data_IF_801546981517
#
_entry.id   IF_801546981517
#
_cell.length_a   1.000
_cell.length_b   1.000
_cell.length_c   1.000
_cell.angle_alpha   90.00
_cell.angle_beta   90.00
_cell.angle_gamma   90.00
#
_symmetry.space_group_name_H-M   'P 1'
#
loop_
_entity.id
_entity.type
_entity.pdbx_description
1 polymer ?
#
# COMPACT_ATOMS: atom_id res chain seq x y z
N UNK A 1 -23.01 -40.60 -27.70
CA UNK A 1 -23.18 -39.14 -27.64
C UNK A 1 -22.31 -38.64 -26.54
N UNK A 2 -21.23 -38.15 -26.79
CA UNK A 2 -19.91 -37.29 -26.08
C UNK A 2 -21.18 -35.83 -25.53
N UNK A 3 -21.36 -35.91 -23.60
CA UNK A 3 -21.53 -34.62 -23.56
C UNK A 3 -20.38 -33.57 -23.39
N UNK A 4 -20.69 -32.72 -24.81
CA UNK A 4 -19.23 -31.55 -24.53
C UNK A 4 -20.12 -30.52 -23.68
N UNK A 5 -20.27 -30.56 -22.59
CA UNK A 5 -20.59 -29.40 -21.94
C UNK A 5 -19.50 -28.14 -22.38
N UNK A 6 -20.48 -27.37 -23.15
CA UNK A 6 -19.89 -25.76 -23.04
C UNK A 6 -19.66 -24.72 -22.11
N UNK A 7 -18.54 -25.28 -21.68
CA UNK A 7 -17.51 -23.71 -20.69
C UNK A 7 -18.02 -22.81 -21.38
N UNK A 8 -19.28 -22.06 -20.98
CA UNK A 8 -18.86 -20.81 -21.59
C UNK A 8 -17.87 -19.88 -21.23
N UNK A 9 -17.15 -19.84 -22.42
CA UNK A 9 -15.58 -19.17 -22.81
C UNK A 9 -15.97 -17.79 -21.92
N UNK A 10 -15.55 -17.68 -20.73
CA UNK A 10 -15.42 -16.63 -19.63
C UNK A 10 -14.41 -16.25 -20.11
N UNK A 11 -14.35 -14.39 -20.61
CA UNK A 11 -13.49 -13.74 -21.17
C UNK A 11 -12.81 -13.25 -19.90
N UNK A 12 -11.50 -13.69 -19.15
CA UNK A 12 -11.08 -13.21 -18.28
C UNK A 12 -11.37 -11.33 -18.12
N UNK A 13 -11.58 -11.09 -16.65
CA UNK A 13 -11.50 -9.89 -16.48
C UNK A 13 -10.32 -8.42 -16.91
N UNK A 14 -9.52 -9.26 -16.81
CA UNK A 14 -8.13 -8.11 -17.75
C UNK A 14 -8.68 -7.78 -18.29
N UNK A 15 -8.90 -9.01 -19.38
CA UNK A 15 -8.56 -9.04 -20.70
C UNK A 15 -9.59 -8.14 -21.56
N UNK A 16 -10.74 -8.04 -20.56
CA UNK A 16 -11.63 -7.11 -21.07
C UNK A 16 -11.49 -5.84 -20.72
N UNK A 17 -11.44 -5.64 -19.30
CA UNK A 17 -10.08 -4.06 -18.57
C UNK A 17 -9.61 -3.70 -19.83
N UNK A 18 -8.52 -4.53 -20.14
CA UNK A 18 -7.05 -4.28 -20.96
C UNK A 18 -8.22 -3.47 -22.55
N UNK A 19 -9.18 -4.26 -22.92
CA UNK A 19 -10.11 -4.09 -24.11
C UNK A 19 -10.72 -2.52 -23.53
N UNK A 20 -11.24 -2.09 -22.83
CA UNK A 20 -11.75 -0.99 -22.17
C UNK A 20 -11.21 0.14 -22.29
N UNK A 21 -9.62 -0.40 -21.90
CA UNK A 21 -8.41 0.78 -21.69
C UNK A 21 -8.30 1.25 -23.06
N UNK A 22 -8.03 0.17 -24.03
CA UNK A 22 -7.56 0.09 -25.61
C UNK A 22 -8.79 1.45 -26.18
N UNK A 23 -10.24 0.96 -25.91
CA UNK A 23 -10.82 2.10 -26.38
C UNK A 23 -10.76 3.38 -25.72
N UNK A 24 -10.73 3.52 -24.39
CA UNK A 24 -10.21 4.61 -24.10
C UNK A 24 -9.51 5.16 -24.12
N UNK A 25 -8.12 4.75 -24.42
CA UNK A 25 -7.02 5.58 -25.63
C UNK A 25 -7.41 5.65 -26.84
N UNK A 26 -7.87 4.97 -27.54
CA UNK A 26 -8.46 5.38 -28.59
C UNK A 26 -9.60 6.48 -28.76
N UNK A 27 -10.22 6.87 -28.05
CA UNK A 27 -11.49 7.85 -27.45
C UNK A 27 -10.55 9.40 -27.15
N UNK A 28 -9.73 9.06 -26.37
CA UNK A 28 -8.81 10.32 -25.71
C UNK A 28 -7.68 10.61 -27.63
N UNK A 29 -6.78 9.78 -28.40
CA UNK A 29 -5.84 9.59 -28.73
C UNK A 29 -6.71 10.31 -30.22
N UNK A 30 -7.39 9.52 -30.76
CA UNK A 30 -8.47 10.05 -31.82
C UNK A 30 -9.55 10.98 -31.81
N UNK A 31 -9.99 10.52 -30.68
CA UNK A 31 -11.76 11.21 -30.67
C UNK A 31 -11.61 12.63 -29.98
N UNK A 32 -10.42 12.93 -29.14
CA UNK A 32 -10.60 13.87 -28.29
C UNK A 32 -11.37 14.39 -26.88
N UNK A 33 -12.14 13.04 -26.77
CA UNK A 33 -13.04 13.12 -25.66
C UNK A 33 -12.62 12.46 -24.35
N UNK A 34 -11.91 13.81 -23.86
CA UNK A 34 -11.36 13.12 -22.45
C UNK A 34 -12.27 12.71 -21.54
N UNK A 35 -13.35 12.76 -21.82
CA UNK A 35 -14.68 12.74 -20.12
C UNK A 35 -14.90 10.95 -20.61
N UNK A 36 -15.18 10.71 -21.78
CA UNK A 36 -15.44 9.77 -22.11
C UNK A 36 -14.67 8.94 -21.77
N UNK A 37 -13.00 9.15 -22.10
CA UNK A 37 -12.11 7.94 -21.86
C UNK A 37 -11.61 8.09 -20.48
N UNK A 38 -12.26 8.58 -19.59
CA UNK A 38 -11.73 8.74 -18.44
C UNK A 38 -13.07 8.12 -17.78
N UNK A 39 -14.12 8.15 -17.91
CA UNK A 39 -15.20 6.78 -17.74
C UNK A 39 -14.91 5.11 -18.08
N UNK A 40 -14.39 5.42 -19.50
CA UNK A 40 -13.73 4.23 -19.68
C UNK A 40 -12.58 3.39 -18.73
N UNK A 41 -11.71 4.49 -18.62
CA UNK A 41 -10.17 4.25 -17.16
C UNK A 41 -11.03 3.23 -15.85
N UNK A 42 -12.14 4.40 -15.70
CA UNK A 42 -13.21 4.01 -14.29
C UNK A 42 -13.79 2.97 -14.23
N UNK A 43 -13.98 2.72 -15.51
CA UNK A 43 -14.86 1.08 -15.40
C UNK A 43 -14.02 0.04 -16.07
N UNK A 44 -12.74 0.14 -16.77
CA UNK A 44 -11.67 -0.99 -16.44
C UNK A 44 -11.40 -0.94 -15.11
N UNK A 45 -11.13 -0.23 -14.48
CA UNK A 45 -10.22 -0.39 -13.32
C UNK A 45 -11.77 -1.43 -12.53
N UNK A 46 -13.12 -0.93 -12.30
CA UNK A 46 -14.28 -1.84 -11.77
C UNK A 46 -14.24 -2.89 -12.43
N UNK A 47 -13.94 -3.38 -13.28
CA UNK A 47 -14.08 -4.94 -13.87
C UNK A 47 -13.04 -5.42 -13.43
N UNK A 48 -11.63 -4.92 -12.94
CA UNK A 48 -10.71 -5.95 -12.44
C UNK A 48 -11.34 -6.16 -10.95
N UNK A 49 -11.61 -5.22 -10.63
CA UNK A 49 -12.16 -5.07 -9.07
C UNK A 49 -13.24 -6.16 -8.66
N UNK A 50 -14.10 -6.14 -9.45
CA UNK A 50 -14.93 -7.45 -9.20
C UNK A 50 -14.92 -8.51 -10.65
N UNK A 51 -13.77 -8.61 -10.84
CA UNK A 51 -13.30 -9.76 -11.39
C UNK A 51 -12.34 -10.66 -10.21
N UNK A 52 -11.62 -9.88 -9.62
CA UNK A 52 -11.05 -10.20 -8.37
C UNK A 52 -11.80 -10.84 -6.95
N UNK A 53 -12.86 -10.15 -7.30
CA UNK A 53 -13.54 -10.75 -6.09
C UNK A 53 -14.08 -12.57 -6.50
N UNK A 54 -13.43 -13.45 -7.75
CA UNK A 54 -13.43 -14.42 -7.57
C UNK A 54 -12.25 -15.10 -6.81
N UNK A 55 -11.17 -14.50 -6.56
CA UNK A 55 -10.11 -15.10 -5.97
C UNK A 55 -9.60 -14.02 -4.90
N UNK A 56 -10.37 -15.04 -3.64
CA UNK A 56 -10.43 -13.31 -2.31
C UNK A 56 -8.57 -12.91 -2.10
N UNK A 57 -7.51 -13.96 -2.72
CA UNK A 57 -6.24 -13.92 -2.15
C UNK A 57 -5.84 -12.52 -3.34
N UNK A 58 -6.01 -12.47 -4.89
CA UNK A 58 -5.67 -12.02 -5.60
C UNK A 58 -6.30 -10.65 -5.55
N UNK A 59 -7.81 -10.46 -4.80
CA UNK A 59 -8.20 -9.39 -4.85
C UNK A 59 -7.70 -8.77 -3.15
N UNK A 60 -7.03 -9.37 -2.29
CA UNK A 60 -6.34 -8.75 -1.20
C UNK A 60 -5.28 -8.05 -1.53
N UNK A 61 -4.34 -9.04 -2.22
CA UNK A 61 -3.27 -8.65 -2.46
C UNK A 61 -2.83 -7.47 -3.54
N UNK A 62 -4.41 -7.08 -4.73
CA UNK A 62 -4.23 -5.75 -4.92
C UNK A 62 -4.95 -4.38 -4.41
N UNK A 63 -5.53 -5.02 -3.17
CA UNK A 63 -6.54 -4.11 -2.25
C UNK A 63 -5.36 -2.87 -1.94
N UNK A 64 -4.27 -3.64 -1.48
CA UNK A 64 -3.28 -2.29 -1.07
C UNK A 64 -2.13 -1.44 -1.47
N UNK A 65 -2.21 -1.78 -2.87
CA UNK A 65 -1.53 -1.02 -3.62
C UNK A 65 -2.90 -0.34 -4.50
N UNK A 66 -4.16 -0.97 -5.29
CA UNK A 66 -5.08 -0.19 -5.20
C UNK A 66 -5.65 0.78 -4.69
N UNK A 67 -5.70 1.00 -3.03
CA UNK A 67 -5.83 1.87 -1.96
C UNK A 67 -4.90 2.95 -2.37
N UNK A 68 -3.66 2.90 -2.71
CA UNK A 68 -2.77 3.88 -2.74
C UNK A 68 -2.81 4.67 -4.01
N UNK A 69 -2.98 3.46 -5.25
CA UNK A 69 -3.67 4.21 -6.57
C UNK A 69 -5.02 4.79 -6.48
N UNK A 70 -5.59 4.80 -6.34
CA UNK A 70 -7.24 5.23 -5.99
C UNK A 70 -7.27 6.02 -5.33
N UNK A 71 -6.11 6.50 -4.26
CA UNK A 71 -6.13 7.67 -3.45
C UNK A 71 -5.65 8.77 -4.86
N UNK A 72 -4.34 8.30 -5.73
CA UNK A 72 -4.44 9.02 -6.42
C UNK A 72 -5.19 9.10 -7.85
N UNK A 73 -5.99 8.34 -8.11
CA UNK A 73 -6.88 8.43 -8.89
C UNK A 73 -8.16 9.33 -8.08
N UNK A 74 -8.61 9.59 -7.73
CA UNK A 74 -9.54 9.97 -6.75
C UNK A 74 -8.72 11.81 -6.97
N UNK A 75 -7.63 12.00 -6.40
CA UNK A 75 -6.54 13.18 -6.53
C UNK A 75 -6.62 13.56 -8.02
N UNK A 76 -6.74 12.60 -9.09
CA UNK A 76 -6.48 13.06 -10.39
C UNK A 76 -7.44 14.04 -11.08
N UNK A 77 -8.76 12.61 -10.80
CA UNK A 77 -10.14 13.34 -10.77
C UNK A 77 -10.43 14.56 -10.21
N UNK A 78 -9.74 14.85 -9.25
CA UNK A 78 -10.01 16.56 -8.61
C UNK A 78 -9.12 17.35 -9.47
N UNK A 79 -7.81 16.78 -9.72
CA UNK A 79 -7.70 18.01 -10.10
C UNK A 79 -7.99 18.30 -11.98
N UNK A 80 -7.72 17.07 -12.26
CA UNK A 80 -8.64 17.37 -14.32
C UNK A 80 -9.73 17.81 -13.77
N UNK A 81 -10.65 18.08 -12.90
CA UNK A 81 -11.90 18.74 -12.49
C UNK A 81 -11.65 20.78 -12.84
N UNK A 82 -10.58 21.01 -12.25
CA UNK A 82 -10.33 22.06 -12.00
C UNK A 82 -9.90 22.53 -10.48
N UNK A 83 -9.97 21.28 -9.77
CA UNK A 83 -9.07 21.78 -8.33
C UNK A 83 -7.77 21.74 -8.43
N UNK A 84 -6.98 23.32 -8.58
CA UNK A 84 -5.08 23.06 -8.30
C UNK A 84 -5.18 24.21 -7.34
N UNK A 85 -4.62 23.86 -6.87
CA UNK A 85 -3.36 24.65 -5.84
C UNK A 85 -2.37 25.32 -6.63
N UNK A 86 -2.92 26.59 -6.66
CA UNK A 86 -1.91 27.44 -7.68
C UNK A 86 -0.31 27.49 -7.14
N UNK A 87 -0.57 27.80 -5.94
CA UNK A 87 0.45 27.86 -4.81
C UNK A 87 1.65 26.68 -4.87
N UNK A 88 1.42 25.51 -5.99
CA UNK A 88 2.33 25.07 -5.91
C UNK A 88 3.30 24.74 -7.23
N UNK A 89 3.22 26.10 -7.85
CA UNK A 89 3.93 26.88 -8.73
C UNK A 89 3.11 26.24 -10.06
N UNK A 90 2.28 27.39 -10.51
CA UNK A 90 1.50 27.04 -11.76
C UNK A 90 1.50 26.62 -13.05
N UNK A 91 0.38 25.20 -12.89
CA UNK A 91 -0.05 25.32 -14.56
C UNK A 91 -1.26 25.27 -14.31
N UNK A 92 -1.76 25.47 -15.49
CA UNK A 92 -3.23 25.35 -16.38
C UNK A 92 -3.28 24.11 -16.47
N UNK A 93 -4.53 23.65 -15.93
CA UNK A 93 -5.35 22.62 -16.03
C UNK A 93 -5.69 22.28 -17.69
N UNK A 94 -5.00 21.12 -18.16
CA UNK A 94 -6.15 20.59 -19.08
C UNK A 94 -6.32 19.23 -18.67
N UNK A 95 -6.80 18.82 -19.39
CA UNK A 95 -7.47 16.90 -19.50
C UNK A 95 -6.26 16.61 -20.34
N UNK A 96 -5.45 15.76 -19.78
CA UNK A 96 -4.03 15.05 -20.28
C UNK A 96 -4.01 13.21 -20.70
N UNK A 97 -5.22 12.99 -19.99
CA UNK A 97 -5.22 11.51 -20.38
C UNK A 97 -4.39 10.71 -18.96
N UNK A 98 -4.09 11.70 -18.22
CA UNK A 98 -3.29 11.15 -16.96
C UNK A 98 -3.87 9.65 -15.89
N UNK A 99 -5.38 10.21 -15.76
CA UNK A 99 -6.26 8.83 -15.65
C UNK A 99 -6.38 7.68 -16.39
N UNK A 100 -5.94 8.02 -17.80
CA UNK A 100 -5.78 6.39 -18.07
C UNK A 100 -5.05 5.53 -18.48
N UNK A 101 -3.46 6.74 -18.20
CA UNK A 101 -2.25 6.06 -17.59
C UNK A 101 -2.24 5.36 -16.44
N UNK A 102 -3.00 5.90 -15.13
CA UNK A 102 -3.02 5.38 -13.84
C UNK A 102 -3.78 4.17 -13.97
N UNK A 103 -4.75 3.70 -14.88
CA UNK A 103 -5.84 2.87 -14.77
C UNK A 103 -5.07 1.88 -15.38
N UNK A 104 -4.26 2.07 -16.36
CA UNK A 104 -3.30 1.24 -17.54
C UNK A 104 -2.29 0.74 -16.32
N UNK A 105 -1.58 1.58 -15.32
CA UNK A 105 -0.40 0.81 -14.57
C UNK A 105 -1.58 0.21 -13.60
N UNK A 106 -2.74 0.45 -12.85
CA UNK A 106 -3.51 -0.21 -11.74
C UNK A 106 -3.94 -1.57 -12.56
N UNK A 107 -4.13 -1.94 -13.83
CA UNK A 107 -4.66 -2.95 -14.64
C UNK A 107 -3.59 -4.00 -15.17
N UNK A 108 -2.46 -3.47 -15.21
CA UNK A 108 -1.09 -4.31 -15.10
C UNK A 108 -0.60 -4.48 -14.30
N UNK A 109 -0.61 -4.05 -13.07
CA UNK A 109 0.00 -4.27 -11.88
C UNK A 109 -1.03 -5.77 -11.34
N UNK A 110 -2.54 -5.36 -11.42
CA UNK A 110 -3.61 -6.49 -10.82
C UNK A 110 -3.11 -7.96 -11.66
N UNK A 111 -2.77 -7.77 -13.04
CA UNK A 111 -2.79 -8.89 -13.92
C UNK A 111 -1.35 -9.23 -13.24
N UNK A 112 -0.21 -8.65 -13.24
CA UNK A 112 0.88 -9.41 -12.90
C UNK A 112 0.75 -10.20 -11.55
N UNK A 113 0.09 -9.70 -10.33
CA UNK A 113 0.00 -10.29 -9.25
C UNK A 113 -0.96 -11.45 -9.41
N UNK A 114 -2.45 -11.05 -10.42
CA UNK A 114 -2.96 -12.64 -11.15
C UNK A 114 -2.13 -13.32 -11.38
N UNK A 115 -0.76 -13.44 -12.56
CA UNK A 115 0.08 -14.27 -12.52
C UNK A 115 0.83 -15.17 -11.96
N UNK A 116 1.37 -13.63 -10.46
CA UNK A 116 2.10 -14.74 -9.60
C UNK A 116 1.17 -15.56 -8.82
N UNK A 117 0.11 -14.99 -8.31
CA UNK A 117 -0.58 -15.99 -7.36
C UNK A 117 -1.15 -16.93 -8.19
N UNK A 118 -1.53 -17.12 -9.36
CA UNK A 118 -1.59 -18.54 -10.42
C UNK A 118 -0.53 -19.24 -10.28
N UNK A 119 0.72 -18.69 -10.65
CA UNK A 119 1.95 -19.23 -11.29
C UNK A 119 2.80 -19.56 -9.65
N UNK A 120 3.07 -19.14 -8.46
CA UNK A 120 3.65 -19.45 -7.55
C UNK A 120 2.48 -19.54 -6.04
N UNK A 121 1.18 -19.52 -6.16
CA UNK A 121 0.60 -19.50 -4.81
C UNK A 121 -0.59 -20.41 -4.63
N UNK A 122 -0.27 -21.51 -4.72
CA UNK A 122 -0.50 -22.64 -3.26
C UNK A 122 -2.05 -23.65 -3.95
N UNK A 123 -1.85 -24.66 -3.80
CA UNK A 123 -2.51 -25.86 -3.24
C UNK A 123 -2.05 -25.35 -1.65
N UNK A 124 -2.71 -25.06 -0.52
CA UNK A 124 -2.58 -25.22 0.74
C UNK A 124 -3.49 -26.30 1.50
N UNK A 125 -2.84 -26.98 2.40
CA UNK A 125 -3.10 -28.40 2.77
C UNK A 125 -3.39 -27.36 4.57
N UNK A 126 -4.23 -28.01 4.96
CA UNK A 126 -4.68 -27.86 6.62
C UNK A 126 -3.85 -28.13 7.64
N UNK A 127 -2.86 -29.25 6.82
CA UNK A 127 -1.72 -29.85 7.69
C UNK A 127 -0.66 -28.76 8.31
N UNK A 128 -0.59 -27.89 7.37
CA UNK A 128 0.36 -26.93 7.75
C UNK A 128 -0.12 -26.00 8.72
N UNK A 129 -1.01 -26.02 9.16
CA UNK A 129 -1.56 -25.33 10.59
C UNK A 129 -1.73 -25.74 11.56
N UNK A 130 -1.23 -27.63 11.57
CA UNK A 130 -0.63 -27.80 12.41
C UNK A 130 0.42 -28.28 13.32
N UNK A 131 1.36 -27.78 12.13
CA UNK A 131 2.90 -27.71 12.36
C UNK A 131 3.27 -26.64 12.87
N UNK A 132 2.58 -25.12 13.42
CA UNK A 132 2.44 -23.50 13.64
C UNK A 132 1.73 -23.73 14.38
N UNK A 133 0.79 -24.52 14.71
CA UNK A 133 0.07 -24.85 15.86
C UNK A 133 0.89 -25.32 17.32
N UNK A 134 1.87 -26.49 17.19
CA UNK A 134 2.59 -27.00 17.72
C UNK A 134 3.95 -26.16 18.84
N UNK A 135 3.70 -25.09 17.85
CA UNK A 135 4.80 -24.02 18.74
C UNK A 135 4.06 -22.91 19.33
N UNK A 136 3.43 -22.87 20.85
CA UNK A 136 3.50 -21.56 21.75
C UNK A 136 4.35 -20.17 21.62
N UNK A 137 5.38 -20.78 21.29
CA UNK A 137 6.18 -18.85 21.18
C UNK A 137 5.34 -18.20 20.07
N UNK A 138 5.24 -18.64 19.31
CA UNK A 138 5.04 -17.71 18.30
C UNK A 138 3.85 -16.89 18.80
N UNK A 139 2.85 -17.49 19.33
CA UNK A 139 1.40 -17.30 20.07
C UNK A 139 1.70 -15.93 20.83
N UNK A 140 2.54 -16.13 21.97
CA UNK A 140 3.00 -15.28 23.09
C UNK A 140 3.46 -13.76 22.24
N UNK A 141 4.41 -14.20 20.74
CA UNK A 141 5.25 -12.94 20.73
C UNK A 141 4.53 -11.74 20.71
N UNK A 142 3.21 -12.00 20.18
CA UNK A 142 2.19 -10.72 19.95
C UNK A 142 1.86 -10.07 21.03
N UNK A 143 1.35 -11.11 22.12
CA UNK A 143 1.06 -10.37 23.29
C UNK A 143 2.32 -9.65 24.11
N UNK A 144 3.33 -10.36 24.36
CA UNK A 144 4.40 -9.70 24.66
C UNK A 144 4.98 -8.53 24.07
N UNK A 145 5.11 -8.23 22.59
CA UNK A 145 4.76 -6.98 22.00
C UNK A 145 4.22 -6.22 22.02
N UNK A 146 2.58 -6.15 22.56
CA UNK A 146 1.49 -5.46 22.37
C UNK A 146 1.87 -4.76 24.20
N UNK A 147 2.29 -5.94 25.33
CA UNK A 147 2.71 -5.13 26.57
C UNK A 147 3.98 -4.38 26.40
N UNK A 148 4.75 -4.03 25.23
CA UNK A 148 6.05 -3.37 25.13
C UNK A 148 5.62 -2.12 24.39
N UNK A 149 4.80 -2.01 23.28
CA UNK A 149 4.58 -0.95 23.01
C UNK A 149 3.63 -0.12 23.40
N UNK A 150 3.12 -0.37 24.68
CA UNK A 150 2.11 0.64 25.49
C UNK A 150 3.33 1.22 26.57
N UNK A 151 4.47 1.03 26.92
CA UNK A 151 4.77 1.31 28.05
C UNK A 151 5.30 2.82 27.80
N UNK A 152 5.80 3.24 26.12
CA UNK A 152 6.30 4.90 26.08
C UNK A 152 4.65 5.78 26.08
N UNK A 153 3.20 4.81 25.74
CA UNK A 153 2.24 5.48 25.79
C UNK A 153 2.16 5.97 27.66
N UNK A 154 2.48 5.25 28.70
CA UNK A 154 2.46 5.24 29.47
C UNK A 154 3.06 6.02 30.63
N UNK A 155 4.46 6.31 29.58
CA UNK A 155 5.84 7.11 30.68
C UNK A 155 6.24 8.31 29.59
N UNK A 156 5.34 8.38 28.80
CA UNK A 156 5.61 10.12 27.82
C UNK A 156 3.73 10.45 27.62
N UNK A 157 2.92 9.84 28.01
CA UNK A 157 1.33 10.39 28.01
C UNK A 157 1.41 9.95 26.49
N UNK A 158 -0.14 9.94 25.70
CA UNK A 158 -0.44 9.98 24.51
C UNK A 158 -0.22 11.13 23.71
N UNK A 159 0.04 11.15 22.09
CA UNK A 159 0.30 12.00 20.96
C UNK A 159 -0.59 12.80 21.45
N UNK A 160 -2.52 12.73 21.57
CA UNK A 160 -3.01 13.28 21.67
C UNK A 160 -3.22 14.59 22.82
N UNK A 161 -2.78 14.41 23.85
CA UNK A 161 -2.11 14.91 25.37
C UNK A 161 -1.08 16.21 24.85
N UNK A 162 0.02 15.48 24.32
CA UNK A 162 0.67 15.91 24.11
C UNK A 162 1.63 16.78 23.18
N UNK A 163 0.92 16.57 22.19
CA UNK A 163 1.56 16.70 20.64
C UNK A 163 0.20 16.93 19.54
N UNK A 164 -0.75 17.07 20.72
CA UNK A 164 -2.45 17.57 19.83
C UNK A 164 -2.01 16.53 18.65
N UNK A 165 -1.91 15.06 18.87
CA UNK A 165 -1.74 13.89 17.87
C UNK A 165 -1.19 14.13 16.29
N UNK A 166 0.41 15.02 16.60
CA UNK A 166 1.10 15.14 15.78
C UNK A 166 1.91 14.11 16.10
N UNK A 167 2.25 12.89 15.58
CA UNK A 167 3.01 11.66 15.40
C UNK A 167 4.82 11.99 15.45
N UNK A 168 5.04 13.29 14.24
CA UNK A 168 6.08 13.53 14.00
C UNK A 168 7.24 14.20 15.35
N UNK A 169 6.08 15.02 15.80
CA UNK A 169 6.90 15.85 16.72
C UNK A 169 6.52 15.10 18.37
N UNK A 170 5.65 13.75 18.22
CA UNK A 170 5.67 13.03 19.14
C UNK A 170 6.82 11.35 19.39
N UNK A 171 7.36 11.53 17.87
CA UNK A 171 8.70 10.70 17.79
C UNK A 171 9.81 10.89 18.46
N UNK A 172 9.47 12.75 18.08
CA UNK A 172 11.65 13.40 18.61
C UNK A 172 11.50 13.54 20.72
N UNK A 173 9.97 13.24 21.11
CA UNK A 173 10.20 13.47 22.53
C UNK A 173 10.44 11.84 23.17
N UNK A 174 10.06 10.97 22.51
CA UNK A 174 9.87 9.72 23.09
C UNK A 174 11.59 9.07 22.87
N UNK A 175 11.86 7.97 23.48
CA UNK A 175 13.07 7.86 23.66
C UNK A 175 13.49 7.35 22.04
N UNK A 176 14.71 6.76 21.68
CA UNK A 176 14.81 6.06 20.68
C UNK A 176 14.80 4.28 20.61
N UNK A 177 15.00 3.84 21.76
CA UNK A 177 14.76 2.85 22.21
C UNK A 177 13.17 1.75 21.62
N UNK A 178 12.38 3.19 22.86
CA UNK A 178 10.72 2.77 22.05
C UNK A 178 10.96 3.21 20.89
N UNK A 179 11.04 4.05 19.42
CA UNK A 179 10.94 4.24 18.27
C UNK A 179 11.27 2.73 17.44
N UNK A 180 12.73 2.12 18.29
CA UNK A 180 12.70 0.67 17.47
C UNK A 180 11.64 -0.46 17.90
N UNK A 181 11.27 -0.19 19.06
CA UNK A 181 9.81 -1.26 19.55
C UNK A 181 9.11 -0.86 18.48
N UNK A 182 8.51 0.33 17.78
CA UNK A 182 7.61 0.72 16.69
C UNK A 182 8.07 -0.14 15.39
N UNK A 183 9.08 -0.59 15.33
CA UNK A 183 9.74 -0.76 13.67
C UNK A 183 9.53 -2.44 14.10
N UNK A 184 9.45 -3.24 15.49
CA UNK A 184 9.41 -4.71 15.62
C UNK A 184 8.06 -4.66 15.18
N UNK A 185 6.88 -4.24 14.94
CA UNK A 185 5.99 -3.79 14.37
C UNK A 185 5.64 -5.17 12.94
N UNK A 186 6.89 -4.72 12.30
CA UNK A 186 6.94 -5.68 10.94
C UNK A 186 6.93 -6.63 10.63
N UNK A 187 7.61 -7.14 11.54
CA UNK A 187 7.61 -8.52 12.06
C UNK A 187 6.78 -8.89 12.98
N UNK A 188 5.94 -8.40 13.85
CA UNK A 188 4.81 -9.36 14.53
C UNK A 188 3.24 -9.02 14.02
N UNK A 189 2.91 -8.61 13.16
CA UNK A 189 1.81 -7.85 12.60
C UNK A 189 1.06 -9.28 12.16
N UNK A 190 2.21 -9.74 11.33
CA UNK A 190 1.48 -11.23 10.23
C UNK A 190 1.16 -12.12 11.00
N UNK A 191 2.29 -12.58 12.25
CA UNK A 191 2.31 -13.47 13.12
C UNK A 191 0.82 -13.54 14.15
N UNK A 192 0.47 -12.38 14.51
CA UNK A 192 -0.92 -11.69 15.38
C UNK A 192 -1.69 -12.33 14.26
N UNK A 193 -2.29 -12.06 13.02
CA UNK A 193 -3.17 -12.73 12.14
C UNK A 193 -3.03 -14.32 12.34
N UNK A 194 -2.33 -15.07 12.67
CA UNK A 194 -2.60 -16.75 13.09
C UNK A 194 -3.44 -16.85 14.18
N UNK A 195 -3.82 -15.68 15.36
CA UNK A 195 -4.95 -15.63 16.20
C UNK A 195 -6.41 -16.40 15.40
N UNK A 196 -6.57 -15.32 14.42
CA UNK A 196 -7.82 -15.37 13.88
C UNK A 196 -7.97 -17.07 13.44
N UNK A 197 -6.93 -17.39 13.15
CA UNK A 197 -6.82 -19.40 12.65
C UNK A 197 -7.42 -19.93 14.12
N UNK A 198 -6.70 -19.48 15.29
CA UNK A 198 -6.44 -20.55 16.46
C UNK A 198 -7.88 -19.74 17.52
N UNK A 199 -7.22 -19.05 18.09
CA UNK A 199 -8.51 -18.05 18.49
C UNK A 199 -9.14 -16.71 18.28
N UNK A 200 -9.97 -16.67 17.72
CA UNK A 200 -10.83 -15.43 17.34
C UNK A 200 -11.01 -14.10 17.96
N UNK A 201 -11.34 -14.55 19.24
CA UNK A 201 -11.57 -13.95 20.81
C UNK A 201 -10.29 -12.96 20.93
N UNK A 202 -9.16 -13.53 20.75
CA UNK A 202 -7.38 -12.83 21.14
C UNK A 202 -7.22 -11.92 20.07
N UNK A 203 -7.55 -12.60 19.20
CA UNK A 203 -7.38 -11.82 17.64
C UNK A 203 -8.33 -10.72 17.78
N UNK A 204 -9.63 -10.61 18.38
CA UNK A 204 -9.96 -9.21 18.46
C UNK A 204 -9.73 -8.34 19.39
N UNK A 205 -9.22 -8.79 20.41
CA UNK A 205 -8.23 -7.87 21.49
C UNK A 205 -7.75 -7.58 21.31
N UNK A 206 -6.64 -8.11 20.24
CA UNK A 206 -5.35 -7.29 19.67
C UNK A 206 -5.67 -6.64 18.93
N UNK A 207 -6.41 -6.71 17.90
CA UNK A 207 -7.28 -5.96 17.06
C UNK A 207 -7.31 -4.65 17.80
N UNK A 208 -8.44 -4.15 18.34
CA UNK A 208 -8.80 -3.72 19.18
C UNK A 208 -7.33 -2.73 19.82
N UNK A 209 -6.55 -3.22 20.84
CA UNK A 209 -5.41 -2.73 21.42
C UNK A 209 -4.63 -2.34 20.28
N UNK A 210 -4.15 -2.89 18.80
CA UNK A 210 -3.07 -2.28 18.18
C UNK A 210 -4.06 -0.70 17.72
N UNK A 211 -5.27 -0.93 17.11
CA UNK A 211 -5.73 0.19 16.70
C UNK A 211 -5.72 1.48 17.66
N UNK A 212 -6.21 0.87 19.36
CA UNK A 212 -5.93 2.36 20.21
C UNK A 212 -4.65 2.75 20.45
N UNK A 213 -3.60 1.67 20.23
CA UNK A 213 -2.24 2.18 20.35
C UNK A 213 -2.19 2.87 19.12
N UNK A 214 -2.62 2.64 17.97
CA UNK A 214 -1.94 3.63 16.91
C UNK A 214 -2.73 4.79 17.00
N UNK A 215 -4.24 4.84 17.68
CA UNK A 215 -4.21 6.25 18.22
C UNK A 215 -3.47 6.78 18.62
N UNK A 216 -3.08 6.01 20.18
CA UNK A 216 -2.87 6.86 20.96
C UNK A 216 -1.44 7.60 21.15
N UNK A 217 -0.92 7.18 19.36
CA UNK A 217 1.18 7.87 19.53
C UNK A 217 0.76 8.23 17.93
N UNK A 218 -0.64 9.01 18.06
CA UNK A 218 -1.20 9.83 16.64
C UNK A 218 -0.52 9.53 15.21
N UNK A 219 -1.01 7.92 15.06
CA UNK A 219 -0.94 7.47 13.58
C UNK A 219 -2.15 8.01 12.92
N UNK A 220 -1.96 8.02 11.82
CA UNK A 220 -3.12 8.44 11.00
C UNK A 220 -3.83 7.05 10.08
N UNK A 221 -4.82 7.20 9.24
CA UNK A 221 -4.74 6.41 8.58
C UNK A 221 -3.74 5.13 7.82
N UNK A 222 -2.97 6.15 7.23
CA UNK A 222 -1.83 4.91 6.58
C UNK A 222 -1.26 3.81 7.47
N UNK A 223 -0.92 4.28 9.04
CA UNK A 223 -0.49 3.75 9.58
C UNK A 223 -1.21 2.55 10.29
N UNK A 224 -2.54 2.79 10.57
CA UNK A 224 -3.86 2.09 10.73
C UNK A 224 -3.70 0.65 9.38
N UNK A 225 -3.85 1.17 8.05
CA UNK A 225 -4.10 0.76 6.92
C UNK A 225 -2.75 -0.23 7.23
N UNK A 226 -1.69 0.10 7.38
CA UNK A 226 0.06 -0.52 7.63
C UNK A 226 -0.03 -1.65 8.47
N UNK A 227 -1.05 -1.46 9.84
CA UNK A 227 -1.11 -2.63 10.72
C UNK A 227 -2.10 -3.53 10.29
N UNK A 228 -3.42 -3.46 9.67
CA UNK A 228 -4.55 -3.78 9.72
C UNK A 228 -4.23 -5.21 8.01
N UNK A 229 -3.18 -4.34 7.07
CA UNK A 229 -2.89 -5.46 5.77
C UNK A 229 -1.79 -6.39 6.12
N UNK A 230 -1.15 -6.21 6.88
CA UNK A 230 0.51 -7.01 7.40
C UNK A 230 -0.77 -8.27 8.20
N UNK A 231 -1.64 -8.01 9.29
CA UNK A 231 -2.39 -8.94 9.98
C UNK A 231 -3.98 -9.88 9.45
N UNK A 232 -4.22 -9.24 8.32
CA UNK A 232 -5.12 -10.58 7.87
C UNK A 232 -4.33 -11.05 7.20
N UNK A 233 -3.60 -10.88 6.44
CA UNK A 233 -2.72 -11.68 5.43
C UNK A 233 -2.53 -13.19 5.41
N UNK A 234 -2.41 -13.49 6.56
CA UNK A 234 -1.99 -15.02 6.58
C UNK A 234 -3.87 -15.86 6.71
N UNK A 235 -4.63 -14.92 7.07
CA UNK A 235 -5.67 -15.60 7.33
C UNK A 235 -6.46 -15.98 5.87
N UNK A 236 -6.39 -14.51 4.86
CA UNK A 236 -6.29 -14.61 3.66
C UNK A 236 -6.14 -15.74 2.74
N UNK A 237 -4.76 -15.91 3.33
CA UNK A 237 -3.91 -17.03 1.70
C UNK A 237 -4.56 -17.94 2.35
N UNK A 238 -4.50 -18.53 3.74
CA UNK A 238 -5.18 -19.38 4.13
C UNK A 238 -6.68 -20.39 3.98
N UNK A 239 -7.58 -18.88 4.01
CA UNK A 239 -8.81 -19.01 4.41
C UNK A 239 -9.56 -18.70 2.95
N UNK A 240 -9.13 -17.95 2.13
CA UNK A 240 -9.86 -17.59 0.61
C UNK A 240 -10.85 -18.00 0.34
N UNK A 241 -11.00 -19.35 0.13
CA UNK A 241 -12.45 -20.29 -0.34
C UNK A 241 -13.54 -19.82 0.95
N UNK A 242 -13.39 -20.08 1.76
CA UNK A 242 -14.08 -19.64 2.79
C UNK A 242 -14.88 -18.28 3.11
N UNK A 243 -14.10 -17.56 2.87
CA UNK A 243 -14.41 -15.77 3.51
C UNK A 243 -15.72 -15.39 1.83
N UNK A 244 -16.31 -15.23 2.43
CA UNK A 244 -17.81 -15.07 1.52
C UNK A 244 -17.67 -13.68 0.92
N UNK A 245 -17.79 -13.03 -0.41
CA UNK A 245 -17.95 -11.90 -0.93
C UNK A 245 -18.35 -10.83 -0.23
N UNK A 246 -19.93 -11.16 0.62
CA UNK A 246 -20.21 -10.02 1.20
C UNK A 246 -19.70 -9.61 2.55
N UNK A 247 -18.72 -10.21 3.42
CA UNK A 247 -17.85 -9.85 3.93
C UNK A 247 -16.77 -8.94 3.56
N UNK A 248 -16.32 -9.24 2.74
CA UNK A 248 -15.11 -8.31 1.79
C UNK A 248 -15.95 -6.72 1.35
N UNK A 249 -17.44 -7.00 1.25
CA UNK A 249 -17.84 -5.74 0.70
C UNK A 249 -17.83 -4.96 2.09
N UNK A 250 -18.58 -5.80 3.14
CA UNK A 250 -19.09 -4.79 4.43
C UNK A 250 -17.75 -4.33 5.20
N UNK A 251 -16.78 -4.98 4.70
CA UNK A 251 -15.10 -4.62 5.98
C UNK A 251 -14.53 -3.61 4.63
N UNK A 252 -14.61 -3.46 3.55
CA UNK A 252 -14.65 -2.13 2.66
C UNK A 252 -15.36 -1.33 2.92
N UNK A 253 -16.38 -1.43 3.37
CA UNK A 253 -18.03 0.02 3.53
C UNK A 253 -16.79 0.35 4.84
N UNK A 254 -16.68 -0.61 5.63
CA UNK A 254 -16.27 -0.15 7.19
C UNK A 254 -15.48 0.15 7.16
N UNK A 255 -14.01 0.11 6.18
CA UNK A 255 -12.86 0.86 6.00
C UNK A 255 -13.19 2.27 5.52
N UNK A 256 -13.87 2.18 4.24
CA UNK A 256 -14.25 3.61 3.76
C UNK A 256 -14.79 4.52 4.67
N UNK A 257 -16.17 4.14 5.55
CA UNK A 257 -16.23 5.10 6.18
C UNK A 257 -15.48 5.62 7.75
N UNK A 258 -14.35 4.14 8.06
CA UNK A 258 -13.39 4.86 8.94
C UNK A 258 -12.25 5.72 9.02
N UNK A 259 -12.07 5.90 7.45
CA UNK A 259 -10.77 6.42 6.69
C UNK A 259 -11.64 8.08 6.67
N UNK A 260 -12.81 8.10 5.67
CA UNK A 260 -13.30 9.30 5.80
C UNK A 260 -13.61 10.15 7.15
N UNK A 261 -14.13 9.37 7.88
CA UNK A 261 -14.43 9.79 9.18
C UNK A 261 -13.20 10.43 9.65
N UNK A 262 -11.55 9.71 9.77
CA UNK A 262 -10.91 9.67 10.77
C UNK A 262 -10.13 11.27 9.61
N UNK A 263 -10.10 11.11 8.37
CA UNK A 263 -9.74 12.39 7.73
C UNK A 263 -10.47 13.40 7.82
N UNK A 264 -11.74 13.45 8.09
CA UNK A 264 -12.91 14.83 8.54
C UNK A 264 -12.81 15.20 10.15
N UNK A 265 -12.42 13.98 10.73
CA UNK A 265 -12.31 14.43 11.98
C UNK A 265 -11.07 15.01 12.36
N UNK A 266 -9.88 14.24 11.73
CA UNK A 266 -8.52 15.28 11.88
C UNK A 266 -8.33 16.52 11.26
N UNK A 267 -8.92 16.79 10.00
CA UNK A 267 -8.90 17.92 9.64
C UNK A 267 -10.06 19.00 10.42
N UNK A 268 -11.12 18.80 10.96
CA UNK A 268 -11.84 19.81 11.81
C UNK A 268 -11.37 20.21 12.82
N UNK A 269 -11.19 18.88 13.89
CA UNK A 269 -10.89 19.31 15.36
C UNK A 269 -9.07 19.67 15.37
N UNK A 270 -8.82 19.52 14.71
CA UNK A 270 -7.30 19.46 14.83
C UNK A 270 -6.20 20.88 13.77
N UNK A 271 -6.65 20.90 13.05
CA UNK A 271 -6.55 22.15 12.29
C UNK A 271 -7.30 23.24 12.26
N UNK A 272 -8.48 22.85 12.85
CA UNK A 272 -9.46 24.09 12.44
C UNK A 272 -9.81 24.67 11.00
N UNK A 273 -9.62 23.88 9.97
CA UNK A 273 -10.03 23.83 8.69
C UNK A 273 -11.22 23.44 7.90
N UNK A 274 -11.68 24.38 7.05
CA UNK A 274 -12.97 23.81 6.76
C UNK A 274 -12.45 22.82 5.61
N UNK A 275 -14.01 21.93 4.82
CA UNK A 275 -14.28 20.98 3.68
C UNK A 275 -12.72 21.71 2.92
N UNK A 276 -12.80 22.78 2.24
CA UNK A 276 -11.77 23.28 0.85
C UNK A 276 -10.41 22.58 1.26
N UNK A 277 -10.17 22.77 2.72
CA UNK A 277 -8.50 22.72 2.93
C UNK A 277 -8.10 20.32 2.95
N UNK A 278 -9.49 19.79 3.05
CA UNK A 278 -9.31 18.72 2.88
C UNK A 278 -9.02 18.64 1.09
N UNK A 279 -10.33 19.00 0.24
CA UNK A 279 -10.18 18.91 -1.50
C UNK A 279 -8.04 19.47 -1.82
N UNK A 280 -8.13 20.27 -0.49
CA UNK A 280 -6.68 21.09 -1.42
C UNK A 280 -5.95 19.84 -0.77
N UNK A 281 -5.79 19.37 0.19
CA UNK A 281 -4.93 18.20 0.75
C UNK A 281 -4.66 16.75 -0.28
N UNK A 282 -5.89 16.18 -0.54
CA UNK A 282 -6.22 15.13 -1.71
C UNK A 282 -5.37 16.04 -3.02
N UNK A 283 -6.18 16.51 -3.78
CA UNK A 283 -5.41 17.49 -5.27
C UNK A 283 -4.07 17.07 -5.13
N UNK A 284 -3.31 18.05 -4.24
CA UNK A 284 -1.46 17.70 -3.76
C UNK A 284 -1.16 16.58 -4.23
N UNK A 285 -2.00 15.62 -3.87
CA UNK A 285 -0.96 14.11 -4.11
C UNK A 285 -1.20 13.36 -5.70
N UNK A 286 -2.06 14.13 -6.19
CA UNK A 286 -2.59 14.00 -7.59
C UNK A 286 -1.91 14.94 -8.48
N UNK A 287 -1.79 16.52 -8.20
CA UNK A 287 -0.85 17.19 -8.56
C UNK A 287 0.12 17.05 -8.71
N UNK A 288 1.20 16.06 -8.06
CA UNK A 288 2.12 16.03 -8.27
C UNK A 288 2.92 14.71 -9.86
N UNK A 289 2.00 13.81 -9.59
CA UNK A 289 2.24 12.52 -10.54
C UNK A 289 1.51 13.59 -12.00
N UNK A 290 0.66 14.52 -11.36
CA UNK A 290 0.22 15.20 -12.65
C UNK A 290 1.24 15.83 -13.58
N UNK A 291 2.10 16.62 -12.65
CA UNK A 291 2.97 17.77 -12.74
C UNK A 291 4.32 16.72 -13.30
N UNK A 292 5.06 15.95 -12.87
CA UNK A 292 5.96 14.75 -13.36
C UNK A 292 5.83 14.03 -14.42
N UNK A 293 4.28 13.37 -14.40
CA UNK A 293 4.05 12.85 -16.38
C UNK A 293 3.63 13.71 -16.91
N UNK A 294 3.50 15.08 -17.09
CA UNK A 294 3.54 16.14 -18.18
C UNK A 294 4.64 16.63 -18.31
N UNK A 295 5.66 16.97 -17.54
CA UNK A 295 7.20 17.22 -17.40
C UNK A 295 8.12 16.28 -18.60
N UNK A 296 8.02 15.12 -17.52
CA UNK A 296 9.12 13.89 -17.79
C UNK A 296 8.53 12.94 -19.05
N UNK A 297 6.99 12.85 -19.11
CA UNK A 297 6.59 12.04 -20.19
C UNK A 297 5.86 12.67 -21.26
N UNK A 298 5.27 13.60 -20.96
CA UNK A 298 4.76 14.37 -22.58
C UNK A 298 5.98 15.69 -22.91
N UNK A 299 6.21 16.46 -22.12
CA UNK A 299 7.64 17.33 -22.47
C UNK A 299 9.01 16.46 -22.68
N UNK A 300 9.06 15.48 -22.38
CA UNK A 300 10.41 14.68 -22.73
C UNK A 300 11.55 14.85 -22.09
N UNK A 301 11.22 16.13 -20.93
CA UNK A 301 12.52 17.00 -20.16
C UNK A 301 13.01 15.68 -18.88
N UNK A 302 14.48 15.84 -18.83
CA UNK A 302 15.18 15.07 -18.21
C UNK A 302 14.79 14.67 -16.77
N UNK A 303 14.85 13.41 -16.69
CA UNK A 303 14.41 13.15 -15.08
C UNK A 303 15.47 13.73 -13.89
N UNK A 304 14.87 13.31 -12.66
CA UNK A 304 16.15 13.73 -11.83
C UNK A 304 16.98 12.47 -11.19
N UNK A 305 18.68 12.73 -10.97
CA UNK A 305 19.20 11.47 -10.81
C UNK A 305 19.19 10.76 -9.47
N UNK A 306 19.13 9.56 -9.79
CA UNK A 306 18.89 8.72 -9.08
C UNK A 306 19.51 8.53 -7.40
N UNK A 307 20.93 8.89 -8.24
CA UNK A 307 21.99 9.81 -6.68
C UNK A 307 21.07 10.65 -6.14
N UNK A 308 20.35 11.48 -5.94
CA UNK A 308 19.57 12.40 -5.30
C UNK A 308 19.12 11.95 -4.15
N UNK A 309 18.31 10.55 -4.44
CA UNK A 309 17.56 9.96 -3.55
C UNK A 309 18.37 9.49 -2.23
N UNK A 310 19.68 8.76 -2.67
CA UNK A 310 21.22 8.25 -1.73
C UNK A 310 21.84 9.16 -1.21
N UNK A 311 21.57 10.68 -1.83
CA UNK A 311 22.32 11.80 -0.82
C UNK A 311 21.75 13.01 -0.26
N UNK A 312 20.21 12.89 -0.46
CA UNK A 312 19.39 13.95 -0.01
C UNK A 312 19.04 13.45 1.65
N UNK A 313 18.89 14.94 1.65
CA UNK A 313 18.20 14.64 3.34
C UNK A 313 16.94 13.95 3.64
N UNK A 314 16.27 14.22 2.20
CA UNK A 314 14.97 13.96 2.39
C UNK A 314 14.74 12.80 1.03
N UNK A 315 14.15 11.47 1.52
CA UNK A 315 13.45 10.67 0.42
C UNK A 315 12.14 10.01 0.12
N UNK A 316 11.90 9.50 -0.96
CA UNK A 316 10.77 9.36 -1.62
C UNK A 316 10.00 10.72 -1.57
N UNK A 317 8.54 10.42 -0.89
CA UNK A 317 7.56 12.09 -1.06
C UNK A 317 7.94 12.74 -0.71
N UNK A 318 9.09 13.06 0.50
CA UNK A 318 9.51 13.77 0.84
C UNK A 318 10.17 15.04 -0.23
N UNK A 319 11.01 14.09 -0.77
CA UNK A 319 11.24 14.64 -2.00
C UNK A 319 11.07 15.05 -3.15
N UNK A 320 9.82 14.17 -3.35
CA UNK A 320 8.74 15.04 -4.27
C UNK A 320 8.27 16.34 -3.97
N UNK A 321 7.71 16.41 -2.26
CA UNK A 321 7.39 17.64 -1.99
C UNK A 321 8.76 18.58 -1.84
N UNK A 322 9.88 18.49 -2.13
CA UNK A 322 10.97 19.39 -2.02
C UNK A 322 10.99 19.90 -3.10
N UNK A 323 10.76 19.04 -4.33
CA UNK A 323 10.86 19.33 -5.69
C UNK A 323 9.74 19.89 -6.37
N UNK A 324 8.84 19.85 -5.86
CA UNK A 324 7.56 20.27 -6.57
C UNK A 324 7.08 21.48 -5.63
N UNK A 325 6.88 21.91 -4.71
CA UNK A 325 6.26 22.59 -3.79
C UNK A 325 7.63 24.02 -3.57
N UNK A 326 6.98 25.30 -3.24
CA UNK A 326 7.64 26.73 -3.41
C UNK A 326 8.33 26.21 -2.10
N UNK A 327 9.11 26.35 -1.60
CA UNK A 327 10.33 26.25 -0.12
C UNK A 327 9.33 26.62 1.16
N UNK A 328 8.57 27.86 1.12
CA UNK A 328 8.12 28.56 1.98
C UNK A 328 6.72 27.59 2.64
N UNK A 329 6.48 26.78 1.44
CA UNK A 329 4.83 26.00 1.63
C UNK A 329 5.49 24.40 2.60
N UNK A 330 6.77 24.06 1.45
CA UNK A 330 7.48 23.13 2.10
C UNK A 330 7.69 23.21 3.18
N UNK A 331 8.71 24.07 3.87
CA UNK A 331 9.12 24.31 4.99
C UNK A 331 7.98 24.43 5.79
N UNK A 332 6.77 25.02 5.87
CA UNK A 332 5.44 25.27 6.42
C UNK A 332 5.52 23.38 6.89
N UNK A 333 4.96 22.73 5.71
CA UNK A 333 4.82 21.41 5.68
C UNK A 333 5.64 20.53 6.61
N UNK A 334 7.04 20.48 6.51
CA UNK A 334 8.13 19.82 7.63
C UNK A 334 7.84 20.60 9.03
N UNK A 335 7.70 21.47 9.20
CA UNK A 335 7.74 22.56 10.94
C UNK A 335 6.24 22.24 11.35
N UNK A 336 5.49 21.57 10.58
CA UNK A 336 4.13 21.53 10.56
C UNK A 336 4.15 19.84 11.23
N UNK A 337 4.99 18.92 10.59
CA UNK A 337 5.14 17.11 10.84
C UNK A 337 3.95 16.74 9.76
N UNK A 338 3.57 17.58 8.42
CA UNK A 338 2.65 17.34 7.71
C UNK A 338 3.12 17.03 6.41
N UNK A 339 2.85 15.16 6.50
CA UNK A 339 4.02 14.67 4.60
C UNK A 339 2.65 13.96 3.89
N UNK A 340 2.49 13.70 3.09
CA UNK A 340 1.48 14.01 2.24
C UNK A 340 1.78 12.19 2.19
N UNK A 341 0.66 11.51 1.66
CA UNK A 341 0.95 9.86 1.08
C UNK A 341 0.80 9.66 -0.69
N UNK A 342 1.12 8.52 -0.89
CA UNK A 342 0.97 8.15 -2.21
C UNK A 342 1.93 8.25 -2.90
N UNK A 343 3.25 8.26 -2.45
CA UNK A 343 4.63 8.68 -3.89
C UNK A 343 4.54 7.64 -4.69
N UNK A 344 4.16 6.43 -4.67
CA UNK A 344 3.95 5.29 -6.19
C UNK A 344 2.88 5.91 -6.89
N UNK A 345 3.14 6.00 -8.21
CA UNK A 345 3.78 5.57 -9.06
C UNK A 345 4.50 6.92 -9.27
N UNK A 346 4.42 8.25 -8.60
CA UNK A 346 5.21 9.60 -9.14
C UNK A 346 6.30 9.48 -9.04
N UNK A 347 6.73 8.85 -7.81
CA UNK A 347 8.37 8.47 -7.56
C UNK A 347 9.09 8.01 -9.12
N UNK A 348 8.91 7.14 -9.30
CA UNK A 348 9.49 6.87 -10.92
C UNK A 348 9.11 7.11 -11.72
N UNK A 349 8.12 8.36 -12.11
CA UNK A 349 8.49 9.15 -12.64
C UNK A 349 9.45 10.45 -12.91
N UNK A 350 9.34 10.52 -11.63
CA UNK A 350 10.64 11.69 -11.17
C UNK A 350 12.24 11.28 -11.50
N UNK A 351 12.26 10.06 -10.95
CA UNK A 351 13.43 9.45 -11.43
C UNK A 351 13.63 8.84 -12.74
N UNK A 352 12.91 8.15 -13.63
CA UNK A 352 12.75 7.09 -14.88
C UNK A 352 12.64 8.08 -15.80
N UNK A 353 11.58 9.24 -15.57
CA UNK A 353 10.98 10.16 -16.87
C UNK A 353 9.84 9.14 -17.69
N UNK A 354 10.04 9.07 -18.82
CA UNK A 354 9.61 8.21 -19.70
C UNK A 354 9.68 6.67 -19.78
N UNK A 355 10.43 6.20 -18.99
CA UNK A 355 11.13 4.97 -18.88
C UNK A 355 9.99 4.18 -17.52
N UNK A 356 9.46 5.09 -16.45
CA UNK A 356 8.89 4.91 -15.05
C UNK A 356 7.74 3.66 -14.98
N UNK A 357 7.56 3.38 -16.39
CA UNK A 357 6.38 1.98 -16.78
C UNK A 357 7.38 0.66 -16.14
N UNK A 358 8.44 0.41 -16.69
CA UNK A 358 9.17 -0.67 -16.48
C UNK A 358 9.55 -0.70 -14.67
N UNK A 359 10.18 0.40 -13.97
CA UNK A 359 10.39 -0.05 -12.82
C UNK A 359 9.26 -0.05 -12.08
N UNK A 360 8.10 0.35 -12.45
CA UNK A 360 6.64 0.42 -11.81
C UNK A 360 5.76 -0.93 -11.94
N UNK A 361 6.29 -1.95 -13.08
CA UNK A 361 5.97 -3.18 -13.69
C UNK A 361 6.56 -4.00 -13.03
N UNK A 362 7.89 -3.80 -12.42
CA UNK A 362 8.71 -5.11 -11.92
C UNK A 362 8.51 -4.91 -10.24
N UNK A 363 7.73 -3.80 -9.73
CA UNK A 363 7.35 -3.57 -8.39
C UNK A 363 6.43 -4.63 -8.12
N UNK A 364 5.06 -5.10 -8.59
CA UNK A 364 4.05 -5.59 -8.25
C UNK A 364 4.93 -7.38 -8.22
N UNK A 365 5.35 -7.87 -9.28
CA UNK A 365 6.52 -9.28 -9.44
C UNK A 365 7.10 -9.45 -8.02
N UNK A 366 7.95 -8.22 -7.84
CA UNK A 366 8.46 -8.49 -6.40
C UNK A 366 8.03 -8.86 -5.09
N UNK A 367 6.76 -7.83 -5.38
CA UNK A 367 5.75 -7.82 -4.33
C UNK A 367 5.34 -9.28 -4.30
N UNK A 368 5.03 -9.94 -5.39
CA UNK A 368 4.31 -11.14 -5.18
C UNK A 368 5.58 -12.45 -4.83
N UNK A 369 6.43 -12.46 -5.37
CA UNK A 369 7.59 -13.34 -5.21
C UNK A 369 7.46 -13.19 -3.35
N UNK A 370 7.58 -11.93 -2.92
CA UNK A 370 7.86 -12.11 -1.15
C UNK A 370 6.40 -12.31 -0.68
N UNK A 371 5.19 -12.28 -1.15
CA UNK A 371 4.16 -12.90 -1.00
C UNK A 371 4.43 -14.67 -1.21
N UNK A 372 4.79 -14.87 -2.07
CA UNK A 372 5.01 -16.48 -2.37
C UNK A 372 6.28 -17.14 -1.23
N UNK A 373 7.19 -16.25 -0.79
CA UNK A 373 8.44 -16.40 0.12
C UNK A 373 7.50 -16.73 1.54
N UNK A 374 6.52 -15.67 2.24
CA UNK A 374 5.73 -15.72 3.21
C UNK A 374 4.96 -17.05 3.18
N UNK A 375 4.47 -17.84 2.07
CA UNK A 375 3.39 -18.69 2.19
C UNK A 375 3.67 -19.70 2.15
N UNK A 376 5.45 -19.60 1.89
CA UNK A 376 5.59 -21.08 2.22
C UNK A 376 6.90 -21.19 3.02
N UNK A 377 6.83 -20.20 3.81
CA UNK A 377 7.59 -20.03 5.21
C UNK A 377 6.00 -20.27 6.25
N UNK A 378 4.93 -20.25 5.64
CA UNK A 378 3.66 -20.83 7.00
C UNK A 378 3.51 -22.43 6.00
N UNK A 379 3.44 -22.72 5.11
CA UNK A 379 3.54 -24.29 5.04
C UNK A 379 4.88 -24.83 5.48
N UNK A 380 5.78 -24.28 5.40
CA UNK A 380 6.88 -25.28 6.10
C UNK A 380 7.11 -25.25 7.84
N UNK A 381 6.01 -24.07 8.02
CA UNK A 381 6.49 -23.78 10.02
C UNK A 381 7.16 -22.99 10.12
N UNK A 382 7.87 -22.56 9.46
CA UNK A 382 9.57 -21.73 9.66
C UNK A 382 9.12 -20.71 10.09
N UNK A 383 9.23 -20.86 11.03
CA UNK A 383 9.10 -19.37 12.02
C UNK A 383 10.13 -17.91 11.71
N UNK A 384 11.28 -18.39 11.64
CA UNK A 384 12.37 -17.31 11.64
C UNK A 384 12.08 -16.81 10.02
N UNK A 385 12.07 -17.68 8.84
CA UNK A 385 11.41 -17.60 7.58
C UNK A 385 10.34 -16.69 7.15
N UNK A 386 9.39 -16.98 8.53
CA UNK A 386 7.63 -16.10 8.50
C UNK A 386 8.57 -14.91 8.85
N UNK A 387 9.24 -14.41 9.82
CA UNK A 387 9.48 -13.05 10.43
C UNK A 387 10.24 -12.77 9.46
N UNK A 388 11.05 -12.78 8.63
CA UNK A 388 12.00 -12.25 7.68
C UNK A 388 10.86 -11.70 6.46
N UNK A 389 10.06 -12.63 6.17
CA UNK A 389 9.18 -12.26 4.81
C UNK A 389 8.28 -11.47 5.49
N UNK A 390 7.71 -11.36 6.19
CA UNK A 390 6.81 -10.62 6.97
C UNK A 390 7.20 -8.88 7.07
N UNK A 391 8.74 -8.48 7.41
CA UNK A 391 9.33 -7.91 7.38
C UNK A 391 9.62 -6.95 6.20
N UNK A 392 9.92 -8.02 4.93
CA UNK A 392 9.89 -7.76 3.59
C UNK A 392 8.63 -7.05 3.20
N UNK A 393 7.64 -7.96 3.43
CA UNK A 393 6.34 -7.84 2.90
C UNK A 393 5.66 -6.59 3.65
N UNK A 394 6.00 -6.31 4.72
CA UNK A 394 6.21 -4.69 5.46
C UNK A 394 7.01 -3.53 4.52
N UNK A 395 7.98 -3.88 4.11
CA UNK A 395 9.02 -2.92 3.06
C UNK A 395 8.21 -2.81 2.04
N UNK A 396 7.54 -3.62 1.22
CA UNK A 396 6.85 -3.02 0.26
C UNK A 396 5.59 -2.60 0.62
N UNK A 397 4.57 -2.32 1.42
CA UNK A 397 3.71 -1.94 1.93
C UNK A 397 3.93 -0.10 2.32
N UNK A 398 5.28 -0.24 2.74
CA UNK A 398 5.83 1.01 3.43
C UNK A 398 6.65 1.89 1.90
N UNK A 399 6.93 1.19 1.48
CA UNK A 399 7.30 1.34 -0.73
C UNK A 399 6.17 2.06 -1.31
N UNK A 400 5.13 1.18 -1.71
CA UNK A 400 3.97 1.67 -1.90
C UNK A 400 3.66 2.80 -1.52
N UNK A 401 3.43 3.31 0.00
CA UNK A 401 2.87 4.25 0.46
C UNK A 401 3.48 5.74 0.69
N UNK A 402 4.92 5.57 0.85
CA UNK A 402 5.82 6.88 0.72
C UNK A 402 6.53 7.00 -0.91
N UNK A 403 6.87 5.81 -1.62
CA UNK A 403 7.56 6.19 -2.84
C UNK A 403 8.88 6.05 -2.19
N UNK A 404 9.71 5.97 -1.12
CA UNK A 404 11.07 5.86 -0.45
C UNK A 404 11.62 4.73 -1.15
N UNK A 405 12.42 5.24 -2.36
CA UNK A 405 13.12 4.34 -3.05
C UNK A 405 14.54 3.68 -2.16
N UNK A 406 15.10 4.97 -2.01
CA UNK A 406 16.69 4.70 -0.87
C UNK A 406 16.15 3.42 0.03
N UNK A 407 15.36 3.91 1.09
CA UNK A 407 15.05 2.93 2.02
C UNK A 407 14.48 1.22 0.92
N UNK A 408 13.91 1.05 0.14
CA UNK A 408 13.16 -0.06 -0.31
C UNK A 408 14.60 -0.60 -1.29
N UNK A 409 15.62 -0.01 -1.40
CA UNK A 409 16.96 -0.45 -2.16
C UNK A 409 17.90 -0.50 -1.14
N UNK A 410 17.58 -0.35 0.45
CA UNK A 410 18.69 -0.33 1.22
C UNK A 410 19.59 -1.66 0.81
N UNK A 411 20.79 -1.91 1.48
CA UNK A 411 21.65 -3.21 1.52
C UNK A 411 21.00 -3.60 2.32
N UNK A 412 19.78 -3.68 3.81
CA UNK A 412 19.56 -4.10 4.57
C UNK A 412 18.15 -5.30 3.86
N UNK A 413 17.42 -4.59 3.15
CA UNK A 413 16.58 -5.23 2.62
C UNK A 413 17.25 -6.22 1.49
N UNK A 414 18.44 -6.02 0.57
CA UNK A 414 19.00 -6.94 -0.15
C UNK A 414 19.30 -8.09 0.79
N UNK A 415 20.18 -7.97 2.29
CA UNK A 415 20.11 -9.07 2.90
C UNK A 415 19.52 -9.43 3.39
N UNK A 416 17.91 -9.27 3.78
CA UNK A 416 17.07 -10.25 4.13
C UNK A 416 16.08 -10.86 3.02
N UNK A 417 16.46 -10.44 1.00
CA UNK A 417 16.19 -11.11 0.08
C UNK A 417 17.53 -12.29 0.32
N UNK A 418 18.38 -12.46 0.41
CA UNK A 418 19.27 -13.22 0.17
C UNK A 418 19.34 -14.21 1.77
N UNK A 419 18.93 -13.81 2.89
CA UNK A 419 18.80 -14.42 4.02
C UNK A 419 17.71 -15.26 3.68
N UNK A 420 16.16 -15.32 2.77
CA UNK A 420 15.21 -15.65 3.02
C UNK A 420 15.01 -16.89 1.99
N UNK A 421 15.84 -16.78 0.76
CA UNK A 421 16.22 -17.33 -0.07
C UNK A 421 17.41 -18.66 0.40
N UNK A 422 18.62 -18.60 1.44
CA UNK A 422 19.59 -19.56 2.21
C UNK A 422 17.87 -20.05 2.70
N UNK A 423 17.58 -19.57 3.63
CA UNK A 423 16.51 -20.59 4.70
C UNK A 423 15.87 -21.44 3.84
N UNK A 424 15.22 -20.93 2.58
CA UNK A 424 14.19 -21.88 1.66
C UNK A 424 14.63 -22.77 1.03
N UNK A 425 15.87 -22.56 0.49
CA UNK A 425 16.14 -23.04 -0.68
C UNK A 425 17.80 -24.29 -0.22
N UNK A 426 17.78 -23.77 0.38
CA UNK A 426 19.78 -24.41 0.77
C UNK A 426 19.08 -25.60 1.56
N UNK A 427 19.73 -26.90 1.33
CA UNK A 427 19.22 -28.02 1.86
C UNK A 427 19.66 -28.05 2.94
N UNK A 428 18.94 -28.22 4.23
CA UNK A 428 19.10 -28.43 5.98
C UNK A 428 19.99 -29.58 6.00
N UNK A 429 20.83 -29.47 6.40
CA UNK A 429 21.65 -30.51 6.67
C UNK A 429 20.66 -31.11 7.95
N UNK A 430 20.61 -32.44 8.07
CA UNK A 430 19.62 -32.87 9.37
C UNK A 430 21.26 -33.64 9.96
N UNK A 431 20.96 -32.43 11.25
CA UNK A 431 21.86 -33.00 12.25
C UNK A 431 21.00 -34.11 12.83
#
# INVERSE_FOLDING_TARGET
MTNITFRTLRIPGYLLSLFVLLIGFITYFIFNETLAANLLAVGAIGIIILDSLHDKRIFYLTLFPVYVLVGQLISLLLVEHGWILIELGGIKSYPIGSILFMALTIVLFHFIIFLTVKISIFKFDRTCIDKLSGNSFIYYLPIFYLCLVYIPVFIYGSALSVTNGNRVVYNQIISPVFLYLFQIKQFILPVAGLYLLKNKKIFTIYLFAILLWNILIGEKATGIWQSLYPMLLPYVLINYDKIKTKNILIVLGFCIVFITSSIVINYIFIEKSGATFIFDRISMQGQLWWYYFNEHVLLAKTPHELSEEFSSEYSGLLNLMYHSMPAHLFNSYIERGVVLTSGFPAIFLFYFGQYWLLPTLLSPFLFGLVVYFFSRSLYSGSILSLLISSKLFFAFTVFFARGDIATFLDYKLLIYLLIIIILQYLPRVKV
#
